data_IF_012325310804
#
_entry.id   IF_012325310804
#
_cell.length_a   1.000
_cell.length_b   1.000
_cell.length_c   1.000
_cell.angle_alpha   90.00
_cell.angle_beta   90.00
_cell.angle_gamma   90.00
#
_symmetry.space_group_name_H-M   'P 1'
#
loop_
_entity.id
_entity.type
_entity.pdbx_description
1 polymer ?
#
# COMPACT_ATOMS: atom_id res chain seq x y z
N UNK A 1 20.90 12.58 -4.03
CA UNK A 1 19.44 12.21 -4.62
C UNK A 1 18.72 12.42 -3.04
N UNK A 2 17.17 12.45 -3.16
CA UNK A 2 16.68 11.96 -2.40
C UNK A 2 16.50 10.97 -1.20
N UNK A 3 16.32 10.66 -0.03
CA UNK A 3 16.29 9.17 0.65
C UNK A 3 15.05 9.23 1.13
N UNK A 4 13.34 8.69 0.51
CA UNK A 4 12.08 8.32 0.91
C UNK A 4 12.64 7.45 2.23
N UNK A 5 11.64 7.83 3.48
CA UNK A 5 11.54 6.89 4.38
C UNK A 5 10.08 6.40 4.57
N UNK A 6 9.28 5.57 5.01
CA UNK A 6 8.52 4.93 5.39
C UNK A 6 7.74 5.60 6.45
N UNK A 7 6.58 6.48 6.95
CA UNK A 7 6.35 7.16 8.21
C UNK A 7 4.68 6.41 8.60
N UNK A 8 4.12 7.42 9.26
CA UNK A 8 2.71 7.09 9.94
C UNK A 8 2.11 5.49 10.01
N UNK A 9 2.98 5.16 11.27
CA UNK A 9 2.40 3.52 11.62
C UNK A 9 1.64 3.48 12.62
N UNK A 10 0.69 4.47 12.96
CA UNK A 10 -1.00 4.27 13.59
C UNK A 10 -1.69 3.88 13.52
N UNK A 11 -1.81 3.24 12.82
CA UNK A 11 -2.67 1.73 12.32
C UNK A 11 -1.90 0.56 11.89
N UNK A 12 -0.64 0.40 12.36
CA UNK A 12 -0.09 -0.57 12.04
C UNK A 12 0.13 -1.27 13.02
N UNK A 13 -0.51 -3.23 12.14
CA UNK A 13 -0.37 -4.59 13.17
C UNK A 13 0.48 -4.82 13.38
N UNK A 14 0.89 -5.58 14.76
CA UNK A 14 2.18 -6.68 14.38
C UNK A 14 1.73 -8.12 13.41
N UNK A 15 2.59 -8.39 13.01
CA UNK A 15 2.24 -10.06 12.16
C UNK A 15 2.19 -10.76 13.33
N UNK A 16 0.98 -10.69 14.55
CA UNK A 16 0.74 -12.14 15.05
C UNK A 16 1.66 -13.40 14.57
N UNK A 17 2.60 -13.71 15.38
CA UNK A 17 3.25 -15.16 15.13
C UNK A 17 2.42 -16.21 14.61
N UNK A 18 2.64 -16.78 13.43
CA UNK A 18 2.07 -18.48 12.77
C UNK A 18 2.41 -19.07 14.11
N UNK A 19 1.47 -19.87 15.05
CA UNK A 19 1.51 -20.93 15.52
C UNK A 19 1.43 -22.38 13.67
N UNK A 20 2.70 -23.42 13.86
CA UNK A 20 2.48 -24.07 12.93
C UNK A 20 1.51 -25.27 13.75
N UNK A 21 0.32 -25.53 13.40
CA UNK A 21 -0.25 -27.21 13.46
C UNK A 21 0.38 -28.02 13.21
N UNK A 22 0.55 -29.24 13.89
CA UNK A 22 1.39 -30.23 13.24
C UNK A 22 1.68 -30.21 11.63
N UNK A 23 0.84 -30.17 10.97
CA UNK A 23 1.21 -30.13 9.00
C UNK A 23 1.11 -29.34 8.03
N UNK A 24 1.75 -28.12 9.14
CA UNK A 24 2.62 -27.33 8.26
C UNK A 24 2.07 -26.17 7.36
N UNK A 25 0.47 -25.99 8.08
CA UNK A 25 -0.14 -25.23 7.47
C UNK A 25 -0.17 -23.54 8.23
N UNK A 26 -0.08 -22.33 7.91
CA UNK A 26 0.27 -20.87 8.22
C UNK A 26 -1.23 -20.66 8.10
N UNK A 27 -1.18 -20.42 9.33
CA UNK A 27 -3.20 -19.82 9.60
C UNK A 27 -2.44 -18.60 10.12
N UNK A 28 -2.74 -17.32 9.91
CA UNK A 28 -2.61 -16.05 10.44
C UNK A 28 -3.96 -15.92 11.62
N UNK A 29 -3.32 -15.17 12.63
CA UNK A 29 -4.44 -15.03 14.01
C UNK A 29 -5.33 -14.22 13.83
N UNK A 30 -5.76 -14.10 12.72
CA UNK A 30 -7.22 -13.81 12.21
C UNK A 30 -8.53 -14.37 12.56
N UNK A 31 -8.53 -15.07 13.61
CA UNK A 31 -9.13 -16.13 14.09
C UNK A 31 -10.35 -15.08 15.11
N UNK A 32 -9.88 -13.66 15.41
CA UNK A 32 -11.06 -13.00 15.80
C UNK A 32 -11.70 -12.47 15.30
N UNK A 33 -13.28 -12.56 14.47
CA UNK A 33 -14.26 -12.11 14.07
C UNK A 33 -14.07 -10.54 13.83
N UNK A 34 -14.19 -9.78 15.25
CA UNK A 34 -14.26 -8.55 15.77
C UNK A 34 -12.66 -7.21 14.88
N UNK A 35 -11.73 -8.42 14.98
CA UNK A 35 -10.73 -7.79 14.28
C UNK A 35 -10.50 -7.29 12.88
N UNK A 36 -11.24 -8.86 12.00
CA UNK A 36 -11.14 -8.85 10.61
C UNK A 36 -12.16 -7.88 10.57
N UNK A 37 -13.46 -7.77 11.09
CA UNK A 37 -14.22 -6.40 10.88
C UNK A 37 -13.82 -5.36 10.68
N UNK A 38 -13.08 -5.16 11.18
CA UNK A 38 -11.87 -3.92 11.91
C UNK A 38 -11.20 -3.50 10.48
N UNK A 39 -10.37 -4.70 10.64
CA UNK A 39 -9.39 -4.72 9.05
C UNK A 39 -10.29 -4.01 7.78
N UNK A 40 -11.34 -4.80 7.70
CA UNK A 40 -12.08 -4.58 6.41
C UNK A 40 -12.74 -2.82 6.24
N UNK A 41 -12.71 -2.41 7.47
CA UNK A 41 -13.12 -0.60 7.49
C UNK A 41 -11.85 0.06 7.74
N UNK A 42 -10.65 -0.24 8.62
CA UNK A 42 -9.62 0.50 8.64
C UNK A 42 -8.72 0.54 7.54
N UNK A 43 -8.25 2.04 7.51
CA UNK A 43 -7.72 2.59 6.35
C UNK A 43 -7.97 3.70 5.44
N UNK A 44 -6.93 4.28 4.60
CA UNK A 44 -7.77 5.33 3.99
C UNK A 44 -8.26 5.02 2.94
N UNK A 45 -9.79 5.80 2.79
CA UNK A 45 -10.76 5.75 1.97
C UNK A 45 -10.56 5.78 0.08
N UNK A 46 -10.63 4.86 -0.65
CA UNK A 46 -9.75 5.03 -2.10
C UNK A 46 -8.83 4.19 -2.26
N UNK A 47 -8.32 3.63 -0.89
CA UNK A 47 -6.50 2.77 -0.73
C UNK A 47 -6.92 1.60 -0.73
N UNK A 48 -8.25 0.90 -0.21
CA UNK A 48 -8.59 -0.08 -0.08
C UNK A 48 -8.11 -1.63 -0.63
N UNK A 49 -7.52 -2.74 -0.03
CA UNK A 49 -6.67 -3.65 -0.90
C UNK A 49 -7.93 -4.70 -0.93
N UNK A 50 -8.22 -5.75 -1.88
CA UNK A 50 -9.32 -6.26 -2.48
C UNK A 50 -9.35 -7.58 -1.31
N UNK A 51 -8.59 -7.87 -0.51
CA UNK A 51 -8.95 -8.00 0.83
C UNK A 51 -9.87 -7.44 1.61
N UNK A 52 -10.12 -6.39 1.77
CA UNK A 52 -10.95 -5.26 2.49
C UNK A 52 -12.56 -5.22 1.85
N UNK A 53 -12.41 -5.20 0.35
CA UNK A 53 -13.91 -5.00 -0.64
C UNK A 53 -14.13 -5.99 -1.82
N UNK A 54 -13.62 -7.06 -1.54
CA UNK A 54 -13.63 -8.47 -2.01
C UNK A 54 -15.32 -8.90 -2.45
N UNK A 55 -16.07 -9.34 -3.48
CA UNK A 55 -17.25 -9.35 -2.72
C UNK A 55 -17.16 -11.11 -2.20
N UNK A 56 -15.80 -11.70 -2.44
CA UNK A 56 -16.12 -12.76 -1.17
C UNK A 56 -16.44 -12.31 0.47
N UNK A 57 -16.61 -11.51 0.64
CA UNK A 57 -17.11 -10.79 1.76
C UNK A 57 -18.51 -10.93 2.04
N UNK A 58 -19.38 -11.00 0.81
CA UNK A 58 -21.08 -10.98 0.76
C UNK A 58 -21.40 -12.72 1.21
N UNK A 59 -20.44 -13.39 0.70
CA UNK A 59 -20.61 -14.92 1.33
C UNK A 59 -20.78 -15.31 2.47
N UNK A 60 -20.41 -14.43 3.21
CA UNK A 60 -20.43 -14.79 5.12
C UNK A 60 -21.53 -14.11 6.15
N UNK A 61 -22.12 -15.01 6.36
CA UNK A 61 -22.83 -15.42 8.06
C UNK A 61 -22.02 -15.44 8.94
N UNK A 62 -20.67 -15.85 8.62
CA UNK A 62 -19.80 -15.83 10.03
C UNK A 62 -18.17 -15.61 9.87
N UNK A 63 -17.28 -15.80 10.39
CA UNK A 63 -15.97 -15.47 10.11
C UNK A 63 -15.37 -16.04 8.77
N UNK A 64 -15.02 -15.64 8.11
CA UNK A 64 -13.90 -16.28 6.89
C UNK A 64 -13.32 -17.16 7.37
N UNK A 65 -13.60 -18.80 6.82
CA UNK A 65 -13.17 -19.54 6.87
C UNK A 65 -12.07 -20.18 5.82
N UNK A 66 -10.86 -20.84 6.51
CA UNK A 66 -9.95 -21.16 4.73
C UNK A 66 -9.82 -21.14 3.62
N UNK A 67 -11.42 -21.61 3.36
CA UNK A 67 -11.77 -21.51 2.44
C UNK A 67 -11.61 -20.40 0.69
N UNK A 68 -11.47 -19.17 1.48
CA UNK A 68 -11.10 -17.95 0.51
C UNK A 68 -10.01 -17.71 -0.15
N UNK A 69 -10.10 -16.87 -1.17
CA UNK A 69 -8.67 -16.61 -2.16
C UNK A 69 -8.17 -15.37 -2.02
N UNK A 70 -8.97 -14.43 -1.64
CA UNK A 70 -8.90 -13.27 -1.56
C UNK A 70 -9.74 -12.49 0.09
N UNK A 71 -10.71 -12.28 -0.10
CA UNK A 71 -11.73 -11.83 1.33
C UNK A 71 -10.70 -12.10 2.58
N UNK A 72 -10.46 -11.26 3.70
CA UNK A 72 -9.94 -11.47 4.90
C UNK A 72 -8.12 -11.65 4.86
N UNK A 73 -7.75 -12.47 3.90
CA UNK A 73 -6.16 -12.97 3.48
C UNK A 73 -5.51 -11.59 3.72
N UNK A 74 -5.40 -10.98 4.64
CA UNK A 74 -4.33 -9.65 5.40
C UNK A 74 -2.93 -10.06 5.46
N UNK A 75 -2.17 -9.43 4.93
CA UNK A 75 -0.61 -10.06 5.09
C UNK A 75 0.39 -8.73 4.56
N UNK A 76 1.34 -9.07 4.67
CA UNK A 76 2.38 -7.63 4.19
C UNK A 76 2.35 -8.13 2.40
N UNK A 77 1.52 -8.83 1.65
CA UNK A 77 1.09 -8.48 0.44
C UNK A 77 0.08 -7.74 0.44
N UNK A 78 -0.88 -7.20 1.24
CA UNK A 78 -1.79 -6.34 1.26
C UNK A 78 -0.98 -5.10 0.89
N UNK A 79 -0.07 -4.54 1.93
CA UNK A 79 0.70 -3.14 1.91
C UNK A 79 1.51 -3.35 0.33
N UNK A 80 1.81 -4.64 0.00
CA UNK A 80 2.94 -4.14 -1.33
C UNK A 80 1.39 -4.03 -2.67
N UNK A 81 0.18 -4.56 -2.22
CA UNK A 81 -1.02 -3.70 -2.80
C UNK A 81 -0.96 -2.77 -3.13
N UNK A 82 -0.90 -2.04 -1.85
CA UNK A 82 -1.05 -0.73 -1.69
C UNK A 82 0.24 0.55 -2.40
N UNK A 83 1.43 -0.30 -1.77
CA UNK A 83 2.52 0.55 -2.39
C UNK A 83 2.36 0.54 -4.20
N UNK A 84 2.00 -0.86 -4.85
CA UNK A 84 1.50 -0.72 -6.05
C UNK A 84 0.72 0.82 -6.75
N UNK A 85 -0.55 0.88 -5.77
CA UNK A 85 -1.42 1.94 -6.16
C UNK A 85 -0.73 3.27 -6.04
N UNK A 86 0.35 3.41 -4.76
CA UNK A 86 1.00 4.34 -4.85
C UNK A 86 1.65 4.81 -6.26
N UNK A 87 2.69 3.49 -6.64
CA UNK A 87 3.10 3.62 -7.73
C UNK A 87 2.87 4.10 -9.20
N UNK A 88 1.75 3.01 -9.29
CA UNK A 88 0.59 3.82 -10.39
C UNK A 88 0.08 5.11 -10.23
N UNK A 89 -0.40 6.03 -9.19
CA UNK A 89 -0.41 7.08 -9.36
C UNK A 89 1.02 7.91 -9.40
N UNK A 90 1.92 7.80 -8.99
CA UNK A 90 3.38 8.16 -9.79
C UNK A 90 3.29 8.32 -11.24
N UNK A 91 3.60 7.29 -11.33
CA UNK A 91 3.64 6.45 -12.78
C UNK A 91 2.83 7.45 -13.73
N UNK A 92 1.71 7.23 -13.55
CA UNK A 92 0.52 7.90 -14.43
C UNK A 92 0.05 8.97 -14.01
N UNK A 93 0.48 9.88 -13.09
CA UNK A 93 -0.09 10.98 -12.13
C UNK A 93 -1.52 11.24 -12.07
N UNK A 94 -2.50 10.31 -12.27
CA UNK A 94 -4.10 9.37 -11.68
C UNK A 94 -3.96 9.27 -10.42
N UNK A 95 -4.86 8.97 -9.73
CA UNK A 95 -5.11 8.62 -8.63
C UNK A 95 -5.96 7.08 -9.25
N UNK A 96 -5.67 6.29 -8.61
CA UNK A 96 -6.41 4.55 -8.91
C UNK A 96 -7.75 4.93 -8.69
N UNK A 97 -9.18 4.81 -9.87
CA UNK A 97 -9.74 4.60 -9.62
C UNK A 97 -10.80 3.44 -9.19
N UNK A 98 -9.86 2.55 -9.34
CA UNK A 98 -10.42 1.39 -8.95
C UNK A 98 -10.50 1.04 -6.98
N UNK A 99 -9.75 1.85 -6.53
CA UNK A 99 -9.51 1.63 -4.69
C UNK A 99 -11.12 1.94 -4.15
N UNK A 100 -11.82 2.75 -4.72
CA UNK A 100 -13.10 2.67 -3.56
C UNK A 100 -14.60 2.40 -3.95
N UNK A 101 -14.69 1.12 -4.45
CA UNK A 101 -15.67 0.51 -5.18
C UNK A 101 -15.24 -0.71 -5.56
N UNK A 102 -15.65 -1.97 -4.73
CA UNK A 102 -15.38 -3.22 -5.42
C UNK A 102 -15.64 -3.87 -6.39
N UNK A 103 -15.63 -2.78 -7.96
CA UNK A 103 -15.82 -2.88 -9.23
C UNK A 103 -14.64 -3.72 -9.48
N UNK A 104 -14.84 -5.01 -9.95
CA UNK A 104 -14.00 -5.34 -10.92
C UNK A 104 -13.23 -4.46 -12.24
N UNK A 105 -12.61 -3.87 -12.57
CA UNK A 105 -12.11 -3.26 -13.83
C UNK A 105 -13.16 -4.02 -15.12
N UNK A 106 -13.74 -3.58 -15.74
CA UNK A 106 -14.20 -4.17 -16.94
C UNK A 106 -13.75 -5.49 -17.73
N UNK A 107 -13.80 -5.85 -18.93
CA UNK A 107 -13.16 -6.92 -19.17
C UNK A 107 -12.29 -5.95 -20.47
N UNK A 108 -12.87 -5.08 -21.11
CA UNK A 108 -11.89 -4.37 -21.88
C UNK A 108 -10.96 -3.69 -21.22
N UNK A 109 -10.35 -3.67 -20.13
CA UNK A 109 -9.39 -4.07 -19.34
C UNK A 109 -8.08 -4.21 -18.86
N UNK A 110 -8.89 -5.88 -19.54
CA UNK A 110 -7.46 -7.16 -19.49
C UNK A 110 -6.73 -7.04 -20.22
N UNK A 111 -5.19 -7.27 -19.75
CA UNK A 111 -4.19 -7.21 -21.03
C UNK A 111 -4.74 -8.58 -22.06
N UNK A 112 -4.21 -8.11 -23.06
CA UNK A 112 -4.36 -9.20 -24.21
C UNK A 112 -3.47 -10.50 -24.02
N UNK A 113 -4.16 -11.21 -24.14
CA UNK A 113 -4.10 -12.76 -23.32
C UNK A 113 -4.15 -13.22 -21.87
N UNK A 114 -5.21 -12.31 -21.40
CA UNK A 114 -5.33 -12.69 -20.14
C UNK A 114 -6.75 -13.99 -20.52
N UNK A 115 -6.19 -15.08 -19.50
CA UNK A 115 -6.59 -16.46 -19.50
C UNK A 115 -7.02 -17.05 -18.39
N UNK A 116 -8.28 -16.57 -17.79
CA UNK A 116 -8.09 -17.03 -16.37
C UNK A 116 -9.01 -19.06 -16.27
N UNK A 117 -8.85 -19.39 -17.19
CA UNK A 117 -9.29 -20.52 -17.48
C UNK A 117 -7.46 -21.59 -17.89
N UNK A 118 -6.56 -20.78 -17.77
CA UNK A 118 -5.21 -21.50 -18.09
C UNK A 118 -5.13 -22.25 -16.49
N UNK A 119 -4.77 -23.48 -16.77
CA UNK A 119 -3.60 -24.38 -15.70
C UNK A 119 -2.06 -24.25 -15.99
N UNK A 120 -1.74 -23.61 -16.50
CA UNK A 120 -0.06 -23.27 -17.02
C UNK A 120 0.22 -22.46 -15.56
N UNK A 121 1.19 -22.53 -15.07
CA UNK A 121 1.72 -21.72 -14.42
C UNK A 121 2.71 -20.26 -14.74
N UNK A 122 3.30 -20.72 -15.91
CA UNK A 122 3.72 -19.58 -16.54
C UNK A 122 3.28 -19.03 -17.17
N UNK A 123 1.65 -19.19 -17.75
CA UNK A 123 0.78 -17.89 -18.29
C UNK A 123 0.80 -16.36 -17.47
N UNK A 124 1.57 -15.48 -17.99
CA UNK A 124 1.78 -14.56 -17.22
C UNK A 124 0.45 -13.38 -17.22
N UNK A 125 -0.74 -13.40 -17.61
CA UNK A 125 -2.21 -12.77 -17.58
C UNK A 125 -2.86 -13.99 -17.32
N UNK A 126 -2.68 -14.74 -16.34
CA UNK A 126 -3.59 -15.82 -15.35
C UNK A 126 -4.18 -15.64 -14.66
N UNK A 127 -4.02 -14.21 -14.02
CA UNK A 127 -4.65 -13.70 -12.70
C UNK A 127 -4.77 -12.11 -12.97
N UNK A 128 -6.06 -12.56 -12.32
CA UNK A 128 -7.13 -10.81 -12.28
C UNK A 128 -6.32 -9.70 -11.64
N UNK A 129 -5.98 -8.65 -12.20
CA UNK A 129 -5.24 -7.71 -11.56
C UNK A 129 -5.77 -5.86 -11.85
N UNK A 130 -5.82 -5.46 -10.46
CA UNK A 130 -5.90 -4.24 -10.39
C UNK A 130 -5.66 -3.09 -11.44
N UNK A 131 -4.08 -3.70 -11.60
CA UNK A 131 -3.33 -2.64 -12.51
C UNK A 131 -3.21 -3.44 -13.93
N UNK A 132 -4.46 -3.89 -14.41
CA UNK A 132 -4.36 -4.60 -15.76
C UNK A 132 -4.44 -3.41 -17.15
N UNK A 133 -5.19 -2.28 -17.00
CA UNK A 133 -5.28 -1.09 -17.51
C UNK A 133 -3.86 -0.48 -17.86
N UNK A 134 -2.94 -0.76 -17.35
CA UNK A 134 -1.58 -0.07 -17.85
C UNK A 134 -0.80 -0.77 -19.33
N UNK A 135 -1.62 -2.17 -19.30
CA UNK A 135 -1.10 -3.17 -20.25
C UNK A 135 -1.68 -2.81 -21.22
N UNK A 136 -3.12 -2.64 -21.11
CA UNK A 136 -4.23 -2.68 -22.21
C UNK A 136 -4.18 -1.45 -23.69
N UNK A 137 -3.74 -0.81 -22.91
CA UNK A 137 -3.61 0.49 -23.81
C UNK A 137 -1.74 1.34 -23.94
N UNK A 138 -1.16 0.00 -24.77
CA UNK A 138 0.32 0.55 -24.67
C UNK A 138 0.77 1.97 -25.22
N UNK A 139 -0.04 2.35 -25.97
CA UNK A 139 0.17 3.93 -26.78
C UNK A 139 -0.16 4.74 -25.73
N UNK A 140 -0.63 4.64 -25.43
CA UNK A 140 -1.62 5.84 -24.00
C UNK A 140 -0.50 5.71 -22.78
N UNK A 141 -0.05 4.63 -22.36
CA UNK A 141 1.17 4.64 -21.28
C UNK A 141 2.41 4.70 -22.05
N UNK A 142 2.79 4.94 -22.99
CA UNK A 142 4.26 4.80 -23.74
C UNK A 142 5.53 5.35 -23.01
N UNK A 143 5.13 6.38 -22.37
CA UNK A 143 6.32 6.97 -21.45
C UNK A 143 6.44 6.06 -20.44
N UNK A 144 5.81 5.38 -19.88
CA UNK A 144 6.27 4.41 -18.19
C UNK A 144 7.19 2.85 -19.02
N UNK A 145 7.91 2.88 -18.58
CA UNK A 145 8.63 1.55 -18.98
C UNK A 145 7.84 0.72 -18.82
N UNK A 146 8.03 -0.35 -19.79
CA UNK A 146 7.19 -1.63 -19.95
C UNK A 146 7.37 -2.42 -18.47
N UNK A 147 8.19 -2.84 -18.21
CA UNK A 147 8.76 -4.13 -17.17
C UNK A 147 8.26 -3.10 -15.64
N UNK A 148 8.31 -1.59 -15.67
CA UNK A 148 7.89 -1.12 -14.31
C UNK A 148 6.23 -0.97 -14.55
N UNK A 149 5.69 -1.39 -15.77
CA UNK A 149 4.43 -1.57 -15.76
C UNK A 149 3.55 -3.09 -15.28
N UNK A 150 4.09 -4.26 -15.74
CA UNK A 150 4.25 -5.37 -15.75
C UNK A 150 4.23 -5.43 -13.73
N UNK A 151 5.22 -5.17 -13.23
CA UNK A 151 5.73 -4.95 -11.88
C UNK A 151 4.59 -4.46 -11.39
N UNK A 152 3.76 -3.39 -11.53
CA UNK A 152 2.76 -2.97 -10.66
C UNK A 152 1.63 -3.47 -10.89
N UNK A 153 1.21 -4.08 -12.36
CA UNK A 153 0.50 -5.42 -12.45
C UNK A 153 0.29 -6.17 -11.27
N UNK A 154 1.40 -6.84 -11.66
CA UNK A 154 1.89 -8.35 -10.61
C UNK A 154 1.56 -7.87 -9.36
N UNK A 155 1.84 -6.87 -8.39
CA UNK A 155 1.87 -6.35 -6.99
C UNK A 155 0.13 -6.09 -6.86
N UNK A 156 -0.91 -5.60 -7.91
CA UNK A 156 -2.25 -5.44 -7.34
C UNK A 156 -2.78 -6.70 -7.94
N UNK A 157 -2.31 -7.84 -8.17
CA UNK A 157 -3.37 -9.14 -8.56
C UNK A 157 -4.41 -9.00 -6.72
N UNK A 158 -5.53 -9.28 -7.58
CA UNK A 158 -6.84 -9.57 -6.46
C UNK A 158 -6.39 -10.45 -5.66
N UNK A 159 -5.97 -11.91 -5.70
CA UNK A 159 -5.60 -12.92 -4.81
C UNK A 159 -3.94 -12.91 -4.13
N UNK A 160 -3.54 -12.55 -2.83
CA UNK A 160 -2.57 -12.09 -2.46
C UNK A 160 -1.22 -13.14 -2.39
N UNK A 161 -1.93 -14.17 -2.42
CA UNK A 161 -1.23 -15.64 -2.43
C UNK A 161 -0.22 -14.77 -4.10
N UNK A 162 -1.02 -14.74 -5.14
CA UNK A 162 -0.50 -14.81 -6.50
C UNK A 162 0.11 -13.47 -6.93
N UNK A 163 0.60 -12.54 -5.65
CA UNK A 163 1.18 -10.86 -5.76
C UNK A 163 2.80 -11.94 -5.65
N UNK A 164 4.07 -11.03 -6.14
CA UNK A 164 5.13 -11.29 -6.03
C UNK A 164 5.89 -11.26 -4.57
N UNK A 165 6.95 -12.46 -4.31
CA UNK A 165 7.46 -12.66 -3.33
C UNK A 165 8.66 -11.27 -3.31
N UNK A 166 8.66 -10.63 -1.96
CA UNK A 166 10.15 -9.52 -2.03
C UNK A 166 11.61 -9.94 -3.03
N UNK A 167 11.89 -11.14 -2.67
CA UNK A 167 12.78 -11.51 -3.85
C UNK A 167 12.74 -11.38 -5.06
N UNK A 168 11.39 -11.81 -5.51
CA UNK A 168 11.46 -11.46 -7.13
C UNK A 168 11.20 -10.07 -7.38
N UNK A 169 10.56 -9.24 -6.50
CA UNK A 169 11.01 -7.39 -6.43
C UNK A 169 12.23 -7.28 -6.67
N UNK A 170 13.45 -7.83 -5.86
CA UNK A 170 14.57 -7.25 -5.52
C UNK A 170 15.18 -7.62 -6.69
N UNK A 171 15.34 -8.50 -7.07
CA UNK A 171 15.82 -9.30 -8.07
C UNK A 171 15.35 -8.81 -9.90
N UNK A 172 13.93 -8.27 -9.88
CA UNK A 172 14.03 -7.41 -10.60
C UNK A 172 14.21 -5.52 -10.73
N UNK A 173 14.60 -5.13 -9.33
CA UNK A 173 14.71 -4.24 -9.39
C UNK A 173 16.57 -3.86 -9.52
N UNK A 174 17.17 -5.15 -9.10
CA UNK A 174 18.37 -5.16 -8.94
C UNK A 174 19.03 -4.77 -10.75
N UNK A 175 17.98 -6.09 -11.61
CA UNK A 175 17.87 -6.37 -12.79
C UNK A 175 17.90 -5.12 -13.76
N UNK A 176 16.64 -3.87 -13.51
CA UNK A 176 16.49 -3.01 -13.92
C UNK A 176 17.48 -2.27 -13.78
N UNK A 177 18.04 -2.08 -12.54
CA UNK A 177 18.67 -1.11 -12.01
C UNK A 177 20.28 -1.02 -13.09
N UNK A 178 20.52 -2.25 -13.55
CA UNK A 178 21.62 -2.92 -14.16
C UNK A 178 21.90 -2.35 -15.79
N UNK A 179 20.72 -1.98 -16.14
CA UNK A 179 19.80 -1.23 -17.34
C UNK A 179 20.16 0.37 -17.69
N UNK A 180 20.40 0.78 -16.25
CA UNK A 180 20.41 2.46 -16.49
C UNK A 180 21.43 2.68 -16.72
N UNK A 181 21.49 3.80 -17.91
CA UNK A 181 22.56 4.56 -18.43
C UNK A 181 23.00 5.57 -17.46
N UNK A 182 24.27 5.91 -18.06
CA UNK A 182 25.04 7.33 -17.24
C UNK A 182 23.65 8.40 -17.60
N UNK A 183 22.99 8.97 -18.84
CA UNK A 183 22.41 9.16 -19.47
C UNK A 183 21.22 9.77 -18.03
N UNK A 184 20.45 8.22 -18.09
CA UNK A 184 19.28 8.07 -16.80
C UNK A 184 19.77 8.99 -15.26
N UNK A 185 20.82 7.86 -15.22
CA UNK A 185 21.41 8.39 -13.81
C UNK A 185 21.45 10.24 -13.61
N UNK A 186 22.27 10.84 -14.37
CA UNK A 186 22.20 12.04 -14.66
C UNK A 186 20.91 12.82 -14.72
N UNK A 187 19.77 12.48 -15.29
CA UNK A 187 18.54 13.13 -15.85
C UNK A 187 17.29 12.69 -14.28
N UNK A 188 17.95 11.48 -13.41
CA UNK A 188 17.21 11.37 -11.98
C UNK A 188 17.76 12.17 -11.32
N UNK A 189 18.92 12.69 -11.67
CA UNK A 189 19.39 13.91 -10.31
C UNK A 189 19.07 14.97 -10.29
N UNK A 190 19.06 15.40 -11.55
CA UNK A 190 18.59 16.77 -12.43
C UNK A 190 17.21 16.88 -12.21
N UNK A 191 16.32 15.78 -12.36
CA UNK A 191 15.02 15.99 -11.79
C UNK A 191 14.77 16.16 -10.38
N UNK A 192 15.33 15.18 -9.25
CA UNK A 192 15.34 15.52 -8.19
C UNK A 192 15.93 16.91 -8.06
N UNK A 193 17.06 17.06 -8.09
CA UNK A 193 17.23 18.64 -7.92
C UNK A 193 16.33 20.04 -7.89
N UNK A 194 15.74 19.60 -9.35
CA UNK A 194 14.42 20.70 -9.56
C UNK A 194 12.95 20.39 -8.64
N UNK A 195 12.94 19.40 -8.09
CA UNK A 195 11.31 18.80 -7.46
C UNK A 195 11.78 19.04 -6.21
N UNK A 196 12.72 18.58 -5.44
CA UNK A 196 13.24 19.16 -3.73
C UNK A 196 13.88 20.03 -3.69
N UNK A 197 14.70 20.84 -4.77
CA UNK A 197 15.66 21.88 -4.14
C UNK A 197 16.97 21.39 -4.16
N UNK A 198 17.91 22.47 -3.46
CA UNK A 198 19.11 21.91 -3.07
C UNK A 198 18.93 21.54 -1.39
N UNK A 199 19.55 20.89 -1.04
CA UNK A 199 19.44 20.66 0.44
C UNK A 199 19.62 21.82 1.35
N UNK A 200 19.01 22.09 2.14
CA UNK A 200 19.16 23.16 3.48
C UNK A 200 20.77 22.53 3.64
N UNK A 201 21.66 24.13 3.82
CA UNK A 201 22.61 23.88 4.26
C UNK A 201 22.85 23.64 5.65
N UNK A 202 22.88 22.85 6.46
CA UNK A 202 22.62 22.24 7.81
C UNK A 202 24.16 23.06 8.67
N UNK A 203 23.78 24.06 9.07
CA UNK A 203 24.69 24.66 9.75
C UNK A 203 25.21 23.70 10.87
N UNK A 204 24.49 23.00 11.16
CA UNK A 204 25.09 22.10 12.30
C UNK A 204 25.18 21.05 11.92
N UNK A 205 25.88 20.88 10.54
CA UNK A 205 26.70 19.52 10.34
C UNK A 205 27.96 19.67 10.10
N UNK A 206 28.65 21.16 10.33
CA UNK A 206 30.35 21.14 10.85
C UNK A 206 30.50 21.10 12.12
N UNK A 207 29.35 20.92 13.06
CA UNK A 207 29.86 20.30 14.14
C UNK A 207 29.64 18.72 14.57
N UNK A 208 29.20 18.32 13.86
CA UNK A 208 28.99 16.71 13.78
C UNK A 208 30.26 16.03 12.86
N UNK A 209 30.88 16.84 12.00
CA UNK A 209 32.25 16.03 11.61
C UNK A 209 33.67 16.74 12.42
N UNK A 210 33.33 17.25 13.71
CA UNK A 210 34.15 17.56 14.69
C UNK A 210 34.17 16.28 15.37
N UNK A 211 33.29 15.22 15.60
CA UNK A 211 32.74 14.39 16.66
C UNK A 211 33.26 13.38 15.88
N UNK A 212 33.65 12.69 15.50
CA UNK A 212 34.16 11.60 14.43
C UNK A 212 35.15 11.32 14.77
N UNK A 213 35.72 11.09 16.28
CA UNK A 213 36.83 10.66 16.61
C UNK A 213 36.69 10.08 17.89
N UNK A 214 35.21 9.72 18.30
CA UNK A 214 34.81 9.12 19.27
C UNK A 214 33.74 7.76 18.82
N UNK A 215 34.16 6.64 19.27
CA UNK A 215 33.30 5.48 18.65
C UNK A 215 32.12 5.22 19.32
N UNK A 216 31.40 4.27 19.02
CA UNK A 216 29.96 4.14 19.66
C UNK A 216 28.54 4.70 19.90
N UNK A 217 27.64 4.26 19.15
CA UNK A 217 26.25 4.39 19.56
C UNK A 217 25.34 5.48 19.52
N UNK A 218 25.22 5.56 17.76
CA UNK A 218 24.04 6.77 17.50
C UNK A 218 22.92 6.01 18.29
N UNK A 219 21.91 6.45 19.62
CA UNK A 219 20.91 6.86 20.10
C UNK A 219 20.16 8.33 19.57
N UNK A 220 19.40 7.74 18.96
CA UNK A 220 18.52 8.88 18.51
C UNK A 220 17.85 9.26 19.66
N UNK A 221 18.15 10.78 19.87
CA UNK A 221 16.85 11.42 20.97
C UNK A 221 15.26 11.21 20.80
N UNK A 222 14.55 10.29 21.56
CA UNK A 222 13.45 9.87 21.84
C UNK A 222 12.43 11.54 21.94
N UNK A 223 12.00 12.06 20.87
CA UNK A 223 11.46 13.61 21.14
C UNK A 223 10.42 13.01 22.33
N UNK A 224 10.90 14.21 23.11
CA UNK A 224 10.09 14.31 24.50
C UNK A 224 8.36 14.31 24.87
N UNK A 225 8.11 12.82 25.34
CA UNK A 225 6.87 13.04 26.34
C UNK A 225 6.77 13.98 26.74
N UNK A 226 5.55 15.29 27.06
CA UNK A 226 5.65 15.93 27.60
C UNK A 226 3.82 15.94 28.21
N UNK A 227 3.09 15.84 28.85
CA UNK A 227 1.74 15.05 29.33
C UNK A 227 0.67 16.55 29.23
N UNK A 228 0.10 16.96 28.36
CA UNK A 228 -1.02 17.75 28.20
C UNK A 228 -1.97 17.71 29.65
N UNK A 229 -1.28 18.23 30.61
CA UNK A 229 -2.67 18.72 31.56
C UNK A 229 -3.87 19.59 31.53
N UNK A 230 -4.55 19.82 31.70
CA UNK A 230 -5.85 20.36 32.26
C UNK A 230 -5.56 22.09 31.68
N UNK A 231 -6.55 23.04 30.53
CA UNK A 231 -7.20 24.64 31.34
C UNK A 231 -7.97 24.10 30.44
N UNK A 232 -9.28 24.21 31.53
CA UNK A 232 -10.69 24.10 31.45
C UNK A 232 -10.83 25.75 31.26
N UNK A 233 -11.77 26.25 30.36
CA UNK A 233 -12.51 26.87 29.81
C UNK A 233 -13.17 26.48 28.44
N UNK A 234 -14.59 26.57 28.72
CA UNK A 234 -16.17 27.53 29.12
C UNK A 234 -16.85 27.74 27.66
N UNK A 235 -18.06 27.07 28.12
CA UNK A 235 -18.76 27.99 27.27
C UNK A 235 -19.70 26.59 26.19
N UNK A 236 -20.78 26.40 25.64
CA UNK A 236 -21.39 25.82 24.82
C UNK A 236 -22.01 24.44 24.64
N UNK A 237 -22.91 24.42 25.92
CA UNK A 237 -23.85 23.09 25.79
C UNK A 237 -25.13 24.18 25.51
N UNK A 238 -25.41 24.57 24.43
CA UNK A 238 -27.10 24.54 23.64
C UNK A 238 -27.32 24.39 22.53
N UNK A 239 -27.10 23.79 21.69
CA UNK A 239 -27.13 23.04 20.29
C UNK A 239 -27.75 22.24 20.07
N UNK A 240 -28.02 20.60 20.81
CA UNK A 240 -28.64 19.87 20.20
C UNK A 240 -30.27 19.39 20.78
N UNK A 241 -30.52 20.19 21.75
CA UNK A 241 -31.83 20.09 21.90
C UNK A 241 -33.05 20.65 21.40
N UNK A 242 -33.00 21.34 20.30
CA UNK A 242 -33.58 22.15 19.09
C UNK A 242 -34.09 21.95 17.92
N UNK A 243 -33.46 20.73 17.81
CA UNK A 243 -34.03 19.95 16.70
C UNK A 243 -34.96 18.75 15.94
N UNK A 244 -34.88 18.60 17.66
CA UNK A 244 -35.82 17.24 18.26
C UNK A 244 -37.75 17.51 17.97
N UNK A 245 -37.63 19.03 17.85
CA UNK A 245 -39.75 19.30 18.46
C UNK A 245 -39.69 19.83 17.43
N UNK A 246 -38.91 19.86 15.91
CA UNK A 246 -39.70 20.73 14.48
C UNK A 246 -40.20 19.55 13.50
N UNK A 247 -40.38 18.40 13.92
CA UNK A 247 -40.12 17.41 13.96
C UNK A 247 -42.22 16.39 13.61
N UNK A 248 -43.04 17.00 14.70
CA UNK A 248 -43.76 16.25 15.16
C UNK A 248 -45.53 16.50 14.97
N UNK A 249 -44.88 18.16 14.05
CA UNK A 249 -46.40 19.22 13.97
C UNK A 249 -46.60 19.26 11.99
N UNK A 250 -45.59 18.65 11.34
CA UNK A 250 -46.24 18.53 9.75
C UNK A 250 -46.76 17.85 9.57
#
# INVERSE_FOLDING_TARGET
MPVFKVGDFGLAEPLKEVRTNSHGIVVNDFQDAENLWNCRRTGKEGWYTPEQFSEEWNNFDQLPTDRHHTAGRYGWKSNLYQLAQVMMCIATGHRTRWGTYAERPPAEYLPAGFNPASKRRDDQYKYFSFGAFLLNNPDRWRFIDWTLREWIMKCMYDQPRERPGFDDIRTAIEEKKATFTDEDRRAARLWADQAFGPLPEDPHLETLSNLHTVSGLYLFPLCGSEPLSLMNRGHGKEAEEEEEKEMDEA
#
